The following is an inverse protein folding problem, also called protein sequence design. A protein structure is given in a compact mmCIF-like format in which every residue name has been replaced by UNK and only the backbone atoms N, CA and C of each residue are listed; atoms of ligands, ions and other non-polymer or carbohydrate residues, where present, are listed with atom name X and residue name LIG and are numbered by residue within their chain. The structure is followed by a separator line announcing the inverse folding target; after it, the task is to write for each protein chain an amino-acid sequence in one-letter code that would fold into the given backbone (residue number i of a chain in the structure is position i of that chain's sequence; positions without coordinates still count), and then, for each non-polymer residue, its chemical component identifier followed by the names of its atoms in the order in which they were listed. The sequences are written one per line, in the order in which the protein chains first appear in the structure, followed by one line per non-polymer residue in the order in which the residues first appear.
data_IF_668306787543
#
_entry.id   IF_668306787543
#
_cell.length_a   1.000
_cell.length_b   1.000
_cell.length_c   1.000
_cell.angle_alpha   90.00
_cell.angle_beta   90.00
_cell.angle_gamma   90.00
#
_symmetry.space_group_name_H-M   'P 1'
#
loop_
_entity.id
_entity.type
_entity.pdbx_description
1 polymer ?
#
# COMPACT_ATOMS: atom_id res chain seq x y z
N UNK A 1 -21.31 -55.52 -4.28
CA UNK A 1 -20.11 -55.18 -3.63
C UNK A 1 -20.18 -53.11 -4.35
N UNK A 2 -20.63 -52.70 -3.66
CA UNK A 2 -20.64 -51.28 -3.68
C UNK A 2 -19.77 -50.61 -3.31
N UNK A 3 -18.87 -49.60 -3.96
CA UNK A 3 -17.46 -48.76 -3.32
C UNK A 3 -18.53 -47.68 -3.59
N UNK A 4 -18.54 -47.43 -2.05
CA UNK A 4 -18.76 -45.94 -1.55
C UNK A 4 -17.41 -45.09 -2.14
N UNK A 5 -17.46 -44.13 -3.23
CA UNK A 5 -16.80 -43.05 -3.16
C UNK A 5 -17.42 -42.10 -1.94
N UNK A 6 -16.56 -42.11 -1.01
CA UNK A 6 -16.37 -41.15 -0.59
C UNK A 6 -15.51 -40.25 -0.86
N UNK A 7 -15.67 -39.28 -1.48
CA UNK A 7 -15.08 -37.80 -2.23
C UNK A 7 -14.77 -37.10 -0.99
N UNK A 8 -13.74 -37.20 -0.52
CA UNK A 8 -13.36 -36.42 0.94
C UNK A 8 -13.52 -34.50 0.23
N UNK A 9 -14.28 -33.92 0.74
CA UNK A 9 -14.23 -32.84 0.64
C UNK A 9 -13.38 -32.29 1.53
N UNK A 10 -12.36 -32.58 1.17
CA UNK A 10 -10.83 -31.68 1.41
C UNK A 10 -11.17 -29.87 1.47
N UNK A 11 -11.86 -29.95 2.81
CA UNK A 11 -12.04 -28.56 3.18
C UNK A 11 -10.93 -27.37 2.41
N UNK A 12 -11.71 -26.15 1.75
CA UNK A 12 -11.30 -24.99 0.82
C UNK A 12 -10.66 -24.50 1.61
N UNK A 13 -10.76 -24.36 3.00
CA UNK A 13 -9.98 -23.31 3.54
C UNK A 13 -8.64 -23.41 4.00
N UNK A 14 -8.10 -24.36 3.34
CA UNK A 14 -6.25 -24.85 3.90
C UNK A 14 -5.40 -24.34 2.77
N UNK A 15 -5.94 -24.04 1.37
CA UNK A 15 -5.68 -23.58 0.31
C UNK A 15 -4.91 -22.29 0.25
N UNK A 16 -3.91 -22.12 1.15
CA UNK A 16 -2.65 -21.09 1.00
C UNK A 16 -2.15 -21.10 -0.54
N UNK A 17 -2.41 -19.81 -1.29
CA UNK A 17 -2.03 -19.55 -2.03
C UNK A 17 -0.12 -18.93 -2.18
N UNK A 18 0.56 -20.21 -2.71
CA UNK A 18 1.63 -20.00 -2.51
C UNK A 18 2.65 -19.16 -3.54
N UNK A 19 2.44 -17.91 -3.26
CA UNK A 19 3.68 -17.39 -4.41
C UNK A 19 5.37 -17.40 -4.24
N UNK A 20 5.90 -16.55 -5.06
CA UNK A 20 7.45 -15.95 -4.23
C UNK A 20 7.45 -15.22 -3.30
N UNK A 21 6.35 -14.25 -3.13
CA UNK A 21 5.55 -13.02 -2.16
C UNK A 21 5.29 -13.95 -1.06
N UNK A 22 4.52 -14.32 -0.57
CA UNK A 22 4.30 -15.13 0.01
C UNK A 22 5.38 -15.86 1.10
N UNK A 23 6.39 -16.84 0.10
CA UNK A 23 7.69 -17.48 0.71
C UNK A 23 8.65 -16.39 1.10
N UNK A 24 8.70 -15.68 0.37
CA UNK A 24 9.86 -14.75 0.96
C UNK A 24 9.58 -13.80 2.34
N UNK A 25 8.70 -13.37 2.20
CA UNK A 25 7.57 -12.87 3.65
C UNK A 25 6.89 -13.87 4.72
N UNK A 26 7.32 -14.96 4.60
CA UNK A 26 6.27 -15.69 5.75
C UNK A 26 5.10 -15.49 6.04
N UNK A 27 3.87 -15.10 4.92
CA UNK A 27 2.70 -14.63 5.53
C UNK A 27 1.71 -15.70 4.68
N UNK A 28 0.84 -15.40 5.24
CA UNK A 28 -0.57 -16.86 4.66
C UNK A 28 -1.21 -16.43 2.81
N UNK A 29 -1.38 -14.78 2.85
CA UNK A 29 -2.08 -14.47 1.75
C UNK A 29 -1.08 -13.05 1.34
N UNK A 30 -1.12 -13.24 0.16
CA UNK A 30 -0.34 -12.12 -0.67
C UNK A 30 -0.97 -10.80 -1.12
N UNK A 31 -1.21 -10.16 0.31
CA UNK A 31 -1.96 -9.24 0.42
C UNK A 31 -1.12 -8.42 1.31
N UNK A 32 -1.21 -6.95 0.90
CA UNK A 32 0.18 -6.05 1.56
C UNK A 32 -0.57 -4.73 1.86
N UNK A 33 -0.60 -4.32 3.44
CA UNK A 33 -1.33 -2.96 3.45
C UNK A 33 -0.33 -2.05 3.35
N UNK A 34 -0.14 -0.74 2.29
CA UNK A 34 0.55 -0.04 2.17
C UNK A 34 0.89 1.19 3.36
N UNK A 35 2.04 1.59 3.23
CA UNK A 35 2.64 2.57 3.99
C UNK A 35 1.83 3.85 3.91
N UNK A 36 1.21 4.23 4.99
CA UNK A 36 0.22 5.46 4.88
C UNK A 36 0.40 6.46 6.18
N UNK A 37 1.13 7.59 5.05
CA UNK A 37 1.35 8.25 6.72
C UNK A 37 0.21 8.92 7.65
N UNK A 38 0.17 8.55 9.00
CA UNK A 38 -0.78 9.11 9.93
C UNK A 38 -1.55 7.86 9.92
N UNK A 39 -1.63 7.15 9.13
CA UNK A 39 -2.86 6.11 9.25
C UNK A 39 -2.48 4.80 9.53
N UNK A 40 -1.28 4.32 8.72
CA UNK A 40 -0.48 3.22 8.76
C UNK A 40 0.58 2.89 10.04
N UNK A 41 -0.39 2.68 11.66
CA UNK A 41 0.39 2.72 12.79
C UNK A 41 0.63 0.97 13.42
N UNK A 42 0.69 0.77 14.12
CA UNK A 42 1.14 -0.21 14.86
C UNK A 42 -0.61 -1.08 14.90
N UNK A 43 -1.51 -0.74 15.44
CA UNK A 43 -2.87 -0.79 15.32
C UNK A 43 -3.32 -1.67 14.29
N UNK A 44 -3.65 -1.00 12.95
CA UNK A 44 -3.27 -1.26 11.39
C UNK A 44 -2.32 -2.20 10.85
N UNK A 45 -1.33 -1.76 11.19
CA UNK A 45 -0.18 -3.21 11.02
C UNK A 45 -0.36 -4.35 11.39
N UNK A 46 -0.55 -4.21 12.75
CA UNK A 46 -0.86 -5.38 13.29
C UNK A 46 -2.14 -6.59 13.01
N UNK A 47 -3.19 -5.57 12.59
CA UNK A 47 -4.60 -6.12 12.35
C UNK A 47 -4.11 -6.71 10.89
N UNK A 48 -3.56 -6.19 9.78
CA UNK A 48 -3.16 -6.54 8.75
C UNK A 48 -2.73 -8.22 8.82
N UNK A 49 -1.29 -8.06 9.85
CA UNK A 49 -0.69 -9.18 9.82
C UNK A 49 -1.09 -10.51 10.44
N UNK A 50 -1.75 -10.58 11.93
CA UNK A 50 -3.04 -11.13 12.32
C UNK A 50 -4.18 -12.03 11.34
N UNK A 51 -4.43 -11.03 10.59
CA UNK A 51 -5.54 -11.56 8.72
C UNK A 51 -4.61 -12.06 8.18
N UNK A 52 -3.10 -12.73 8.24
CA UNK A 52 -2.36 -13.30 7.39
C UNK A 52 -1.55 -12.66 5.90
N UNK A 53 -1.99 -11.27 6.21
CA UNK A 53 -1.32 -10.37 5.40
C UNK A 53 -0.26 -9.51 5.79
N UNK A 54 0.40 -9.07 4.80
CA UNK A 54 1.81 -8.13 5.72
C UNK A 54 1.26 -6.30 6.20
N UNK A 55 1.75 -6.34 7.06
CA UNK A 55 0.98 -4.89 7.60
C UNK A 55 2.19 -4.10 7.75
N UNK A 56 2.06 -2.62 7.54
CA UNK A 56 3.48 -1.94 7.36
C UNK A 56 2.49 -0.85 7.99
N UNK A 57 4.04 -0.06 8.92
CA UNK A 57 4.27 0.91 9.87
C UNK A 57 4.55 2.33 8.98
N UNK A 58 3.80 3.33 8.38
CA UNK A 58 3.72 4.43 7.53
C UNK A 58 5.10 5.10 8.87
N UNK A 59 6.41 5.09 8.42
CA UNK A 59 7.36 6.01 9.00
C UNK A 59 7.27 7.84 8.67
N UNK A 60 6.70 7.79 7.38
CA UNK A 60 6.61 9.47 6.42
C UNK A 60 7.58 9.87 6.85
N UNK A 61 7.52 11.42 7.69
CA UNK A 61 8.18 12.11 8.61
C UNK A 61 8.19 12.03 10.22
N UNK A 62 7.94 11.25 10.47
CA UNK A 62 7.89 11.19 11.66
C UNK A 62 9.56 10.90 12.34
N UNK A 63 9.69 11.52 13.69
CA UNK A 63 10.84 11.07 14.41
C UNK A 63 11.10 9.98 14.23
N UNK A 64 12.62 8.87 13.76
CA UNK A 64 12.88 8.21 14.66
C UNK A 64 12.56 6.99 16.04
N UNK A 65 12.46 7.67 17.10
CA UNK A 65 11.67 7.32 18.44
C UNK A 65 10.18 6.97 18.39
N UNK A 66 9.51 7.94 17.56
CA UNK A 66 8.43 7.66 17.07
C UNK A 66 7.74 5.87 16.52
N UNK A 67 8.85 5.83 15.57
CA UNK A 67 8.69 4.52 14.94
C UNK A 67 9.61 3.37 15.21
N UNK A 68 10.27 3.43 16.35
CA UNK A 68 10.71 2.75 17.78
C UNK A 68 9.47 2.69 18.54
N UNK A 69 8.93 3.59 18.78
CA UNK A 69 7.83 3.20 19.80
C UNK A 69 6.52 2.33 19.01
N UNK A 70 6.15 2.56 17.21
CA UNK A 70 5.69 1.82 16.75
C UNK A 70 5.86 0.56 16.43
N UNK A 71 6.92 0.32 16.49
CA UNK A 71 7.71 -1.60 15.94
C UNK A 71 7.60 -1.93 17.98
N UNK A 72 7.85 -1.11 18.73
CA UNK A 72 7.56 -2.17 19.82
C UNK A 72 5.94 -2.09 20.36
N UNK A 73 5.28 -1.20 19.92
CA UNK A 73 3.34 -1.49 20.39
C UNK A 73 3.07 -2.64 19.14
N UNK A 74 3.44 -2.39 18.36
CA UNK A 74 3.16 -3.42 16.67
C UNK A 74 2.96 -5.20 17.46
N UNK A 75 4.78 -4.80 18.27
CA UNK A 75 4.89 -6.57 18.65
C UNK A 75 4.34 -7.15 19.69
N UNK A 76 3.44 -6.20 20.48
CA UNK A 76 2.77 -6.31 21.66
C UNK A 76 1.53 -7.22 21.22
N UNK A 77 1.00 -6.60 20.38
CA UNK A 77 -0.23 -7.18 19.44
C UNK A 77 0.01 -8.55 18.33
N UNK A 78 1.02 -8.63 17.65
CA UNK A 78 1.30 -10.10 16.94
C UNK A 78 2.79 -10.10 16.72
N UNK A 79 2.60 -11.49 16.83
CA UNK A 79 3.88 -12.42 16.42
C UNK A 79 4.34 -12.60 15.11
N UNK A 80 3.53 -12.15 14.34
CA UNK A 80 3.35 -12.15 12.87
C UNK A 80 4.28 -10.99 12.32
N UNK A 81 4.67 -12.02 10.98
CA UNK A 81 5.54 -10.62 10.45
C UNK A 81 5.04 -9.40 9.99
N UNK A 82 5.57 -8.46 10.21
CA UNK A 82 4.99 -6.83 9.40
C UNK A 82 5.89 -5.69 9.50
N UNK A 83 6.19 -4.89 8.74
CA UNK A 83 6.98 -4.04 8.15
C UNK A 83 7.38 -2.51 8.09
N UNK A 84 7.99 -2.18 8.00
CA UNK A 84 8.13 -0.85 7.82
C UNK A 84 8.21 0.06 6.71
N UNK A 85 7.43 1.49 6.15
CA UNK A 85 7.74 1.97 5.09
C UNK A 85 8.35 2.82 5.46
N UNK A 86 9.35 3.32 4.51
CA UNK A 86 10.12 4.47 5.16
C UNK A 86 10.09 5.23 3.72
N UNK A 87 9.55 6.73 3.99
CA UNK A 87 10.04 8.11 3.09
C UNK A 87 11.37 8.33 2.55
N UNK A 88 12.15 8.23 1.83
CA UNK A 88 13.62 8.13 1.62
C UNK A 88 13.48 9.58 1.78
N UNK A 89 12.56 10.65 1.18
CA UNK A 89 12.84 11.82 1.42
C UNK A 89 12.81 12.58 2.79
N UNK A 90 12.48 11.99 3.46
CA UNK A 90 11.88 12.35 5.17
C UNK A 90 13.86 12.84 5.70
N UNK A 91 13.42 14.26 6.30
CA UNK A 91 15.04 14.44 7.18
C UNK A 91 15.19 13.04 8.66
N UNK A 92 14.39 12.65 8.54
CA UNK A 92 14.81 11.34 9.67
C UNK A 92 15.05 10.06 8.95
N UNK A 93 15.21 9.93 7.74
CA UNK A 93 15.63 8.98 6.63
C UNK A 93 16.47 8.39 7.68
N UNK A 94 17.72 8.45 7.71
CA UNK A 94 18.86 7.94 8.36
C UNK A 94 18.82 7.23 9.63
N UNK A 95 18.23 8.15 11.01
CA UNK A 95 17.93 7.33 11.83
C UNK A 95 16.81 6.39 11.63
N UNK A 96 15.64 6.64 11.12
CA UNK A 96 14.96 5.87 10.87
C UNK A 96 15.41 4.37 10.45
N UNK A 97 16.07 4.65 9.49
CA UNK A 97 16.86 3.52 8.65
C UNK A 97 18.19 2.64 9.84
N UNK A 98 17.97 3.18 10.90
CA UNK A 98 19.12 2.18 11.88
C UNK A 98 18.28 1.75 13.06
N UNK A 99 17.17 2.39 13.47
CA UNK A 99 15.54 2.14 14.54
C UNK A 99 15.36 0.69 13.44
N UNK A 100 14.95 0.30 12.22
CA UNK A 100 14.14 -0.75 11.84
C UNK A 100 15.37 -1.53 12.13
N UNK A 101 16.60 -2.07 11.66
CA UNK A 101 17.86 -3.00 12.11
C UNK A 101 18.13 -2.69 13.32
N UNK A 102 18.16 -2.61 14.33
CA UNK A 102 17.79 -2.62 15.73
C UNK A 102 17.18 -3.07 16.02
N UNK A 103 15.86 -3.05 16.13
CA UNK A 103 14.56 -3.37 16.45
C UNK A 103 14.23 -5.03 15.79
N UNK A 104 15.07 -5.02 14.40
CA UNK A 104 14.74 -6.38 14.23
C UNK A 104 13.45 -6.58 13.20
N UNK A 105 12.61 -5.53 12.11
CA UNK A 105 12.35 -5.38 11.81
C UNK A 105 12.39 -6.14 10.28
N UNK A 106 11.35 -7.19 9.63
CA UNK A 106 11.62 -8.19 8.86
C UNK A 106 11.34 -7.77 7.50
N UNK A 107 10.70 -6.59 7.27
CA UNK A 107 10.45 -6.03 5.63
C UNK A 107 10.29 -4.44 6.07
N UNK A 108 11.11 -3.75 5.03
CA UNK A 108 11.37 -2.51 4.91
C UNK A 108 10.63 -2.58 3.19
N UNK A 109 9.73 -1.53 3.21
CA UNK A 109 9.35 -1.22 2.37
C UNK A 109 9.59 0.40 2.39
N UNK A 110 9.70 1.08 0.92
CA UNK A 110 10.75 2.92 0.59
C UNK A 110 10.04 3.34 -0.95
N UNK A 111 9.53 4.57 -0.67
CA UNK A 111 9.19 5.12 -1.68
C UNK A 111 9.88 6.82 -1.31
N UNK A 112 9.67 7.25 -2.57
CA UNK A 112 10.36 8.67 -2.65
C UNK A 112 11.94 8.83 -2.52
N UNK A 113 12.47 8.19 -3.14
CA UNK A 113 13.89 8.15 -2.82
C UNK A 113 14.43 7.07 -3.33
N UNK A 114 15.80 6.90 -3.01
CA UNK A 114 17.09 5.82 -3.55
C UNK A 114 17.47 5.18 -2.57
N UNK A 115 16.83 3.63 -1.94
CA UNK A 115 17.64 3.19 -0.89
C UNK A 115 18.41 2.09 -1.04
N UNK A 116 19.69 2.98 -2.19
CA UNK A 116 21.09 2.06 -2.27
C UNK A 116 21.56 2.30 -0.83
N UNK A 117 21.70 3.44 -0.48
CA UNK A 117 22.89 3.84 0.47
C UNK A 117 22.40 3.04 1.65
N UNK A 118 21.29 2.39 2.45
CA UNK A 118 20.63 1.59 3.58
C UNK A 118 20.87 0.07 3.38
N UNK A 119 21.27 -0.27 2.02
CA UNK A 119 20.87 -1.79 1.43
C UNK A 119 21.90 -2.31 2.32
N UNK A 120 23.35 -2.51 2.17
CA UNK A 120 23.74 -3.12 3.21
C UNK A 120 23.77 -3.33 4.73
N UNK A 121 23.46 -2.07 5.38
CA UNK A 121 22.72 -1.84 6.71
C UNK A 121 21.71 -3.41 6.90
N UNK A 122 20.50 -3.14 6.16
CA UNK A 122 19.41 -3.72 6.41
C UNK A 122 19.55 -5.17 5.77
N UNK A 123 20.75 -5.64 4.48
CA UNK A 123 20.77 -6.88 4.28
C UNK A 123 21.66 -7.52 5.43
N UNK A 124 22.66 -7.18 5.57
CA UNK A 124 23.09 -7.45 7.64
C UNK A 124 22.51 -7.82 8.51
N UNK A 125 21.35 -7.00 8.37
CA UNK A 125 20.25 -7.60 9.63
C UNK A 125 19.56 -8.34 9.00
N UNK A 126 19.55 -8.92 7.86
CA UNK A 126 18.35 -10.26 7.47
C UNK A 126 17.18 -9.48 7.33
N UNK A 127 16.84 -8.30 6.70
CA UNK A 127 15.55 -7.32 6.31
C UNK A 127 15.57 -7.71 4.60
N UNK A 128 14.43 -8.13 4.18
CA UNK A 128 13.63 -7.92 3.22
C UNK A 128 13.71 -6.62 2.66
N UNK A 129 13.80 -6.06 1.50
CA UNK A 129 13.82 -4.51 0.75
C UNK A 129 13.07 -4.86 -0.22
N UNK A 130 11.91 -3.70 -0.28
CA UNK A 130 10.73 -4.11 -1.25
C UNK A 130 10.65 -2.36 -1.39
N UNK A 131 11.24 -2.05 -2.75
CA UNK A 131 11.23 -0.46 -2.74
C UNK A 131 9.87 -0.55 -3.77
N UNK A 132 9.24 0.35 -3.53
CA UNK A 132 7.74 1.41 -4.62
C UNK A 132 8.68 1.97 -6.03
N UNK A 133 8.54 1.54 -7.31
CA UNK A 133 8.73 1.26 -8.22
C UNK A 133 7.43 2.47 -9.08
N UNK A 134 7.76 2.90 -10.03
CA UNK A 134 6.41 3.84 -10.84
C UNK A 134 7.22 3.59 -12.21
N UNK A 135 8.49 2.71 -12.44
CA UNK A 135 9.10 2.54 -13.74
C UNK A 135 9.90 1.75 -14.26
N UNK A 136 10.25 1.46 -15.08
CA UNK A 136 10.65 0.07 -15.42
C UNK A 136 12.11 0.00 -15.34
N UNK A 137 12.64 1.59 -15.60
CA UNK A 137 13.79 2.22 -15.55
C UNK A 137 14.38 1.94 -13.91
N UNK A 138 13.34 2.11 -13.06
CA UNK A 138 13.60 2.56 -11.39
C UNK A 138 13.47 0.59 -11.04
N UNK A 139 12.61 -0.29 -11.37
CA UNK A 139 12.82 -1.44 -11.08
C UNK A 139 13.91 -2.23 -11.32
N UNK A 140 14.21 -1.88 -12.41
CA UNK A 140 15.55 -2.72 -12.53
C UNK A 140 17.07 -2.25 -11.83
N UNK A 141 16.37 -0.72 -11.33
CA UNK A 141 17.82 0.21 -11.12
C UNK A 141 17.48 -0.64 -9.64
N UNK A 142 16.35 -1.21 -9.00
CA UNK A 142 16.16 -1.61 -7.72
C UNK A 142 16.50 -3.15 -7.23
N UNK A 143 16.10 -4.04 -8.50
CA UNK A 143 16.80 -5.31 -8.84
C UNK A 143 18.50 -4.95 -8.28
N UNK A 144 19.44 -4.24 -9.28
CA UNK A 144 20.66 -4.20 -9.17
C UNK A 144 21.16 -3.94 -8.25
N UNK A 145 20.83 -2.85 -7.47
CA UNK A 145 20.86 -2.69 -5.54
C UNK A 145 20.77 -3.67 -4.53
N UNK A 146 20.00 -4.75 -5.45
CA UNK A 146 19.65 -6.05 -4.29
C UNK A 146 18.50 -6.29 -3.82
N UNK A 147 17.60 -5.39 -4.24
CA UNK A 147 15.98 -5.59 -3.55
C UNK A 147 15.55 -7.30 -3.72
N UNK A 148 14.60 -6.91 -2.64
CA UNK A 148 14.16 -8.87 -2.84
C UNK A 148 12.77 -8.82 -3.66
N UNK A 149 11.83 -8.33 -3.50
CA UNK A 149 11.09 -7.48 -4.42
C UNK A 149 10.73 -5.69 -5.02
N UNK A 150 10.07 -5.92 -5.30
CA UNK A 150 9.75 -4.01 -5.53
C UNK A 150 8.11 -3.99 -6.05
N UNK A 151 7.38 -3.19 -5.75
CA UNK A 151 6.27 -2.67 -5.90
C UNK A 151 6.02 -1.72 -7.09
N UNK A 152 5.14 -2.32 -8.00
CA UNK A 152 4.72 -1.64 -8.99
C UNK A 152 3.25 -1.08 -9.20
N UNK A 153 3.72 0.53 -8.66
CA UNK A 153 2.53 1.56 -7.89
C UNK A 153 2.25 2.02 -9.34
N UNK A 154 0.75 1.76 -9.55
CA UNK A 154 0.33 3.05 -10.89
C UNK A 154 -0.27 4.40 -10.07
N UNK A 155 -0.70 4.94 -11.14
CA UNK A 155 -1.16 6.20 -10.97
C UNK A 155 -2.15 6.53 -10.53
N UNK A 156 -3.22 5.35 -10.64
CA UNK A 156 -4.23 5.46 -9.26
C UNK A 156 -4.66 5.20 -7.95
N UNK A 157 -3.33 5.17 -7.33
CA UNK A 157 -2.93 4.97 -6.17
C UNK A 157 -3.11 6.52 -5.51
N UNK A 158 -3.40 6.42 -4.14
CA UNK A 158 -3.89 7.81 -3.31
C UNK A 158 -2.40 8.38 -2.64
N UNK A 159 -2.01 9.70 -2.78
CA UNK A 159 -0.81 10.06 -2.12
C UNK A 159 0.20 10.50 -3.31
N UNK A 160 1.35 10.21 -3.19
CA UNK A 160 1.95 10.43 -4.76
C UNK A 160 1.96 9.94 -5.45
N UNK A 161 2.32 9.96 -6.63
CA UNK A 161 1.58 8.97 -7.74
C UNK A 161 3.26 8.99 -9.07
N UNK A 162 2.84 8.53 -9.61
CA UNK A 162 3.73 8.05 -10.52
C UNK A 162 2.53 8.47 -12.35
N UNK A 163 3.37 8.63 -13.58
CA UNK A 163 2.41 8.48 -14.30
C UNK A 163 1.65 7.77 -14.54
N UNK A 164 1.87 6.19 -15.13
CA UNK A 164 1.97 5.21 -16.06
C UNK A 164 1.00 4.53 -14.93
N UNK A 165 -0.54 3.58 -15.79
CA UNK A 165 -1.38 3.14 -15.30
C UNK A 165 -0.66 2.04 -14.58
N UNK A 166 -1.76 1.21 -13.69
CA UNK A 166 -0.92 0.06 -13.42
C UNK A 166 -1.64 -0.90 -14.11
N UNK A 167 -2.49 -1.03 -14.98
CA UNK A 167 -2.37 -2.56 -16.33
C UNK A 167 -1.46 -1.90 -17.30
N UNK A 168 -1.29 -1.10 -17.52
CA UNK A 168 0.47 -0.95 -18.22
C UNK A 168 1.54 -1.09 -17.81
N UNK A 169 1.47 -0.46 -16.27
CA UNK A 169 3.50 -0.59 -15.55
C UNK A 169 3.64 -2.08 -15.08
N UNK A 170 2.37 -2.85 -14.77
CA UNK A 170 2.41 -4.29 -13.69
C UNK A 170 2.96 -5.40 -14.79
N UNK A 171 2.74 -5.28 -15.82
CA UNK A 171 3.36 -6.27 -16.92
C UNK A 171 5.17 -5.94 -17.34
N UNK A 172 4.98 -4.70 -17.63
CA UNK A 172 6.40 -4.18 -18.51
C UNK A 172 7.78 -4.14 -17.19
N UNK A 173 6.63 -3.89 -15.99
CA UNK A 173 7.53 -4.31 -14.81
C UNK A 173 7.84 -6.00 -14.25
N UNK A 174 7.19 -6.71 -14.78
CA UNK A 174 7.48 -8.37 -14.80
C UNK A 174 8.20 -8.86 -15.51
N UNK A 175 7.87 -8.68 -17.15
CA UNK A 175 8.71 -8.72 -18.19
C UNK A 175 10.20 -8.03 -17.67
N UNK A 176 10.92 -7.23 -17.12
CA UNK A 176 11.87 -6.57 -16.97
C UNK A 176 12.84 -6.74 -15.92
N UNK A 177 12.21 -7.61 -14.78
CA UNK A 177 13.17 -7.83 -13.66
C UNK A 177 12.94 -9.08 -13.15
N UNK A 178 13.66 -9.89 -12.58
CA UNK A 178 13.74 -11.63 -11.83
C UNK A 178 13.07 -11.94 -10.68
N UNK A 179 13.10 -10.63 -9.56
CA UNK A 179 12.81 -10.22 -8.53
C UNK A 179 11.41 -10.09 -8.36
N UNK A 180 10.28 -11.11 -7.74
CA UNK A 180 8.52 -10.70 -7.41
C UNK A 180 8.27 -9.18 -7.73
N UNK A 181 7.11 -8.98 -8.16
CA UNK A 181 6.39 -8.34 -8.47
C UNK A 181 4.93 -7.97 -7.46
N UNK A 182 4.75 -6.84 -7.05
CA UNK A 182 3.84 -6.44 -6.01
C UNK A 182 2.99 -5.58 -6.76
N UNK A 183 1.69 -5.68 -7.45
CA UNK A 183 1.03 -4.54 -8.07
C UNK A 183 0.22 -3.44 -6.53
N UNK A 184 0.54 -2.05 -6.84
CA UNK A 184 -0.32 -0.99 -6.37
C UNK A 184 -1.05 -0.22 -7.27
N UNK A 185 -1.87 0.20 -6.66
CA UNK A 185 -2.96 1.32 -7.42
C UNK A 185 -3.74 0.61 -8.01
N UNK A 186 -5.25 0.71 -8.00
CA UNK A 186 -6.04 0.50 -8.48
C UNK A 186 -6.75 -0.90 -8.37
N UNK A 187 -6.18 -1.24 -6.69
CA UNK A 187 -6.57 -2.50 -6.75
C UNK A 187 -8.10 -2.30 -5.25
N UNK A 188 -9.20 -2.90 -5.33
CA UNK A 188 -10.26 -2.85 -4.03
C UNK A 188 -10.51 -4.00 -4.10
N UNK A 189 -10.48 -5.19 -4.45
CA UNK A 189 -11.29 -6.22 -4.29
C UNK A 189 -10.83 -7.37 -4.89
N UNK A 190 -11.24 -8.76 -5.12
CA UNK A 190 -10.71 -9.74 -6.07
C UNK A 190 -10.49 -9.75 -7.23
N UNK A 191 -11.45 -8.43 -8.03
CA UNK A 191 -11.49 -8.44 -9.57
C UNK A 191 -10.05 -7.78 -9.66
N UNK A 192 -10.20 -6.95 -8.53
CA UNK A 192 -8.29 -6.20 -9.13
C UNK A 192 -7.10 -6.89 -8.94
N UNK A 193 -7.47 -7.73 -7.51
CA UNK A 193 -6.57 -8.84 -7.68
C UNK A 193 -6.05 -9.99 -8.88
N UNK A 194 -7.35 -10.95 -9.29
CA UNK A 194 -6.99 -11.23 -9.96
C UNK A 194 -6.59 -10.65 -11.21
N UNK A 195 -6.63 -9.35 -11.48
CA UNK A 195 -6.05 -9.03 -12.74
C UNK A 195 -4.89 -8.87 -12.94
N UNK A 196 -4.52 -8.49 -11.68
CA UNK A 196 -2.89 -8.18 -11.33
C UNK A 196 -2.05 -9.53 -11.27
N UNK A 197 -2.67 -10.43 -10.73
CA UNK A 197 -1.78 -11.76 -11.24
C UNK A 197 -2.09 -12.53 -12.66
N UNK A 198 -2.96 -12.32 -13.48
CA UNK A 198 -2.54 -12.30 -14.69
C UNK A 198 -1.74 -11.33 -15.74
N UNK A 199 -1.80 -10.23 -14.93
CA UNK A 199 -0.38 -9.19 -15.36
C UNK A 199 1.04 -9.72 -14.68
N UNK A 200 1.29 -10.73 -14.39
CA UNK A 200 2.31 -11.60 -13.70
C UNK A 200 2.67 -10.66 -12.19
N UNK A 201 2.02 -9.90 -11.23
CA UNK A 201 2.00 -9.84 -10.02
C UNK A 201 1.84 -11.10 -9.18
N UNK A 202 2.86 -11.43 -8.24
CA UNK A 202 2.81 -12.28 -7.01
C UNK A 202 1.81 -11.87 -5.69
N UNK A 203 2.03 -10.69 -5.38
CA UNK A 203 1.27 -10.13 -4.78
C UNK A 203 0.62 -8.86 -5.01
N UNK A 204 -0.51 -8.46 -4.05
CA UNK A 204 -1.47 -6.77 -4.39
C UNK A 204 -0.98 -6.35 -2.96
N UNK A 205 -0.52 -5.05 -2.84
CA UNK A 205 -0.56 -3.68 -2.35
C UNK A 205 -1.60 -2.77 -2.29
N UNK A 206 -2.62 -2.31 -1.20
CA UNK A 206 -3.33 -1.61 -1.27
C UNK A 206 -3.34 -0.65 -0.13
N UNK A 207 -4.07 0.70 0.19
CA UNK A 207 -3.96 1.73 0.62
C UNK A 207 -5.55 2.05 1.22
N UNK A 208 -5.85 3.01 0.33
CA UNK A 208 -7.53 2.90 0.85
C UNK A 208 -8.21 1.78 1.09
N UNK A 209 -8.56 0.79 0.17
CA UNK A 209 -9.27 -0.35 1.29
C UNK A 209 -8.93 0.07 2.46
N UNK A 210 -7.86 -0.43 3.16
CA UNK A 210 -7.41 -0.48 4.57
C UNK A 210 -7.37 0.75 5.54
N UNK A 211 -7.86 2.05 4.82
CA UNK A 211 -8.37 3.56 5.10
C UNK A 211 -9.75 3.43 5.48
N UNK A 212 -10.41 2.76 5.34
CA UNK A 212 -11.64 2.09 5.86
C UNK A 212 -11.48 1.01 6.35
N UNK A 213 -11.35 0.52 6.95
CA UNK A 213 -10.69 -0.82 7.78
C UNK A 213 -11.62 -0.25 9.26
N UNK A 214 -11.91 -1.16 10.47
CA UNK A 214 -12.61 -0.97 11.80
C UNK A 214 -10.92 -0.53 12.41
N UNK A 215 -10.08 -1.21 11.97
CA UNK A 215 -8.95 -1.27 12.64
C UNK A 215 -7.81 -0.09 12.53
N UNK A 216 -7.83 0.41 11.01
CA UNK A 216 -7.50 2.04 11.16
C UNK A 216 -7.56 3.11 12.01
N UNK A 217 -6.66 3.58 12.70
CA UNK A 217 -7.04 4.47 13.81
C UNK A 217 -6.92 5.82 13.01
N UNK A 218 -8.44 6.29 11.79
CA UNK A 218 -7.92 7.43 11.20
C UNK A 218 -9.92 7.94 11.72
N UNK A 219 -9.72 9.30 11.48
CA UNK A 219 -10.75 9.95 12.02
C UNK A 219 -12.28 9.51 10.99
N UNK A 220 -13.20 9.46 11.70
CA UNK A 220 -14.49 8.78 11.19
C UNK A 220 -14.86 9.72 9.76
N UNK A 221 -14.88 10.98 10.12
CA UNK A 221 -15.00 12.09 8.90
C UNK A 221 -14.51 11.66 7.72
N UNK A 222 -12.84 11.22 8.00
CA UNK A 222 -12.38 10.34 6.17
C UNK A 222 -12.99 9.35 6.25
N UNK A 223 -13.12 8.28 6.89
CA UNK A 223 -13.51 7.15 6.36
C UNK A 223 -15.27 6.94 6.09
N UNK A 224 -15.80 8.16 6.62
CA UNK A 224 -16.88 8.10 5.29
C UNK A 224 -16.85 9.25 4.06
N UNK A 225 -15.71 9.66 4.25
CA UNK A 225 -16.08 10.39 2.88
C UNK A 225 -14.96 9.38 1.84
N UNK A 226 -14.43 8.56 2.47
CA UNK A 226 -13.72 7.70 1.57
C UNK A 226 -15.01 6.87 0.82
N UNK A 227 -15.81 6.31 1.96
CA UNK A 227 -17.16 4.86 1.55
C UNK A 227 -17.91 5.76 0.88
N UNK A 228 -18.28 7.26 0.98
CA UNK A 228 -19.29 7.98 -0.09
C UNK A 228 -18.75 8.38 -0.59
N UNK A 229 -17.44 8.53 -1.28
CA UNK A 229 -17.19 8.40 -2.82
C UNK A 229 -17.66 8.27 -4.09
N UNK A 230 -17.22 8.83 -5.37
CA UNK A 230 -17.63 8.18 -6.25
C UNK A 230 -16.11 8.67 -7.25
N UNK A 231 -16.59 7.67 -8.87
CA UNK A 231 -15.50 7.41 -9.52
C UNK A 231 -14.73 8.09 -9.58
N UNK A 232 -15.66 9.80 -9.43
CA UNK A 232 -14.62 10.89 -10.19
C UNK A 232 -14.05 11.71 -8.95
N UNK A 233 -14.21 11.09 -8.11
CA UNK A 233 -14.15 12.09 -6.38
C UNK A 233 -12.59 12.46 -6.47
N UNK A 234 -11.78 11.66 -6.86
CA UNK A 234 -10.55 12.28 -6.94
C UNK A 234 -9.92 12.76 -7.42
N UNK A 235 -8.89 14.13 -7.18
CA UNK A 235 -8.10 14.41 -8.03
C UNK A 235 -6.70 14.57 -7.99
N UNK A 236 -6.07 15.35 -8.67
CA UNK A 236 -4.75 15.25 -8.70
C UNK A 236 -4.21 16.51 -8.92
N UNK A 237 -3.37 17.04 -7.81
CA UNK A 237 -2.76 18.02 -7.53
C UNK A 237 -1.01 18.04 -7.32
N UNK A 238 -0.43 19.49 -7.70
CA UNK A 238 1.41 19.52 -7.77
C UNK A 238 1.71 18.67 -9.08
N UNK A 239 1.18 18.62 -10.16
CA UNK A 239 1.68 18.05 -11.55
C UNK A 239 2.68 19.28 -12.17
N UNK A 240 2.43 19.98 -11.74
CA UNK A 240 3.23 21.89 -12.31
C UNK A 240 4.36 21.94 -11.31
N UNK A 241 4.21 21.34 -10.28
CA UNK A 241 5.74 21.35 -9.19
C UNK A 241 6.59 20.12 -9.13
N UNK A 242 6.19 19.21 -10.23
CA UNK A 242 6.82 18.36 -10.08
C UNK A 242 6.23 16.82 -9.17
N UNK A 243 5.79 17.21 -8.35
CA UNK A 243 5.06 16.32 -7.28
C UNK A 243 3.64 16.02 -7.17
N UNK A 244 3.12 14.94 -8.21
CA UNK A 244 1.42 15.22 -8.30
C UNK A 244 1.07 13.93 -6.99
N UNK A 245 -0.26 14.80 -6.45
CA UNK A 245 -0.78 14.17 -5.25
C UNK A 245 -2.01 13.84 -5.72
N UNK A 246 -2.26 12.35 -5.37
CA UNK A 246 -3.99 11.90 -5.50
C UNK A 246 -4.53 12.69 -4.12
N UNK A 247 -6.09 12.97 -4.06
CA UNK A 247 -6.56 13.18 -2.70
C UNK A 247 -8.56 13.12 -3.44
N UNK A 248 -8.71 12.98 -2.22
CA UNK A 248 -10.49 12.92 -2.85
C UNK A 248 -10.93 14.58 -2.69
N UNK A 249 -11.69 15.08 -3.68
CA UNK A 249 -11.94 16.52 -4.06
C UNK A 249 -12.58 17.15 -2.67
N UNK A 250 -11.80 18.35 -2.32
CA UNK A 250 -12.90 18.99 -1.34
C UNK A 250 -12.20 20.48 -1.33
N UNK A 251 -12.40 21.68 -0.29
CA UNK A 251 -12.08 23.00 -0.35
C UNK A 251 -10.69 22.93 -1.01
N UNK A 252 -9.67 22.44 -0.27
CA UNK A 252 -8.26 22.64 -0.44
C UNK A 252 -7.96 22.23 -1.83
N UNK A 253 -8.68 21.12 -2.03
CA UNK A 253 -7.68 20.53 -3.15
C UNK A 253 -8.17 21.32 -5.07
N UNK A 254 -9.58 21.86 -4.54
CA UNK A 254 -9.90 23.10 -5.61
C UNK A 254 -9.41 24.41 -5.40
N UNK A 255 -8.98 24.52 -4.50
CA UNK A 255 -8.46 25.84 -4.20
C UNK A 255 -6.64 26.27 -4.98
N UNK A 256 -6.15 24.79 -4.50
CA UNK A 256 -5.19 24.53 -4.80
C UNK A 256 -5.06 24.26 -6.02
N UNK A 257 -5.52 23.77 -7.29
CA UNK A 257 -5.82 23.82 -8.44
C UNK A 257 -6.53 24.97 -9.06
N UNK A 258 -7.09 25.65 -8.56
CA UNK A 258 -7.29 26.80 -9.46
C UNK A 258 -6.16 27.99 -9.20
N UNK A 259 -5.41 28.27 -8.06
CA UNK A 259 -3.67 28.49 -8.25
C UNK A 259 -2.87 27.82 -8.71
N UNK A 260 -2.78 26.59 -9.55
CA UNK A 260 -1.62 25.99 -9.58
C UNK A 260 -2.28 26.26 -11.46
N UNK A 261 -3.07 26.32 -12.07
CA UNK A 261 -4.04 26.87 -13.74
C UNK A 261 -3.48 28.54 -13.38
N UNK A 262 -3.23 29.47 -12.51
CA UNK A 262 -2.84 30.67 -12.66
C UNK A 262 -1.34 31.19 -12.41
N UNK A 263 -0.67 29.64 -12.40
CA UNK A 263 0.74 29.95 -12.18
C UNK A 263 1.49 30.44 -10.60
N UNK A 264 0.57 29.88 -9.48
CA UNK A 264 1.16 30.31 -8.70
C UNK A 264 2.46 29.91 -7.96
N UNK A 265 3.50 30.01 -7.58
CA UNK A 265 4.44 30.05 -6.90
C UNK A 265 4.74 29.07 -6.10
N UNK A 266 5.78 27.45 -5.77
CA UNK A 266 5.40 26.73 -5.21
C UNK A 266 5.01 26.66 -3.90
N UNK A 267 5.97 28.17 -3.70
CA UNK A 267 5.09 27.96 -1.17
C UNK A 267 4.44 28.55 -1.19
N UNK A 268 3.89 29.27 -2.15
CA UNK A 268 2.21 29.16 -2.01
C UNK A 268 1.12 28.24 -2.23
N UNK A 269 1.41 27.22 -3.18
CA UNK A 269 0.71 26.29 -2.99
C UNK A 269 0.73 25.39 -1.69
N UNK A 270 2.35 25.38 -1.39
CA UNK A 270 2.83 24.39 -0.11
C UNK A 270 1.84 24.66 0.94
N UNK A 271 1.55 25.78 1.20
CA UNK A 271 0.87 26.09 2.16
C UNK A 271 -0.15 25.78 2.38
N UNK A 272 -1.43 25.59 1.72
CA UNK A 272 -2.45 24.86 1.31
C UNK A 272 -2.13 23.59 2.04
N UNK A 273 -0.84 22.80 1.56
CA UNK A 273 -0.58 21.15 2.00
C UNK A 273 -0.08 20.92 2.89
N UNK A 274 0.70 21.77 3.74
CA UNK A 274 1.59 21.73 4.64
C UNK A 274 0.42 21.05 6.29
N UNK A 275 1.48 20.29 6.59
CA UNK A 275 0.28 19.89 8.03
C UNK A 275 -1.28 19.43 7.61
N UNK A 276 -1.43 18.88 6.14
CA UNK A 276 -2.67 18.80 5.57
C UNK A 276 -3.10 17.67 5.87
N UNK A 277 -2.55 16.68 5.50
CA UNK A 277 -2.66 15.07 5.81
C UNK A 277 -3.12 15.03 7.46
N UNK A 278 -2.48 14.96 8.30
CA UNK A 278 -2.37 15.20 9.34
C UNK A 278 -3.61 15.76 9.71
N UNK A 279 -4.24 16.58 9.62
CA UNK A 279 -5.15 17.70 9.72
C UNK A 279 -6.60 16.35 9.52
N UNK A 280 -6.43 16.11 8.03
CA UNK A 280 -7.73 15.22 8.05
C UNK A 280 -7.70 14.03 8.78
N UNK A 281 -6.63 13.08 8.75
CA UNK A 281 -6.25 11.78 9.58
C UNK A 281 -6.89 12.03 10.88
N UNK A 282 -6.50 12.77 11.74
CA UNK A 282 -6.52 13.05 13.49
C UNK A 282 -7.60 14.00 13.41
N UNK A 283 -7.27 15.49 12.94
CA UNK A 283 -8.41 16.16 13.34
C UNK A 283 -9.86 16.04 12.42
N UNK A 284 -9.54 15.47 11.56
CA UNK A 284 -11.11 14.83 10.93
C UNK A 284 -11.68 16.32 10.05
N UNK A 285 -10.82 17.09 9.69
CA UNK A 285 -10.98 18.10 8.96
C UNK A 285 -10.61 17.72 7.57
N UNK A 286 -11.57 17.52 6.79
CA UNK A 286 -11.98 16.72 5.45
C UNK A 286 -12.14 17.86 4.01
N UNK A 287 -11.81 19.01 4.77
CA UNK A 287 -12.44 20.18 4.06
C UNK A 287 -11.33 20.64 3.86
N UNK A 288 -10.60 21.19 4.67
CA UNK A 288 -9.39 21.94 4.13
C UNK A 288 -7.95 21.37 4.37
N UNK A 289 -8.19 19.95 4.72
CA UNK A 289 -7.15 19.06 4.66
C UNK A 289 -6.75 18.00 3.95
N UNK A 290 -5.76 17.22 3.35
CA UNK A 290 -5.46 16.38 2.68
C UNK A 290 -6.00 15.50 2.48
N UNK A 291 -7.47 14.80 2.09
CA UNK A 291 -7.67 13.23 1.86
C UNK A 291 -7.02 12.28 0.80
N UNK A 292 -5.97 11.96 1.40
CA UNK A 292 -4.58 10.84 0.26
C UNK A 292 -5.68 9.92 -0.05
N UNK A 293 -6.57 9.80 -0.92
CA UNK A 293 -7.09 8.50 -1.52
C UNK A 293 -6.89 8.02 -3.35
N UNK A 294 -6.62 6.75 -3.49
CA UNK A 294 -6.77 5.98 -4.88
C UNK A 294 -7.92 6.36 -5.69
N UNK A 295 -8.28 6.28 -6.85
CA UNK A 295 -9.39 5.65 -7.38
C UNK A 295 -10.60 4.65 -7.04
N UNK A 296 -9.95 4.22 -6.98
CA UNK A 296 -10.42 2.91 -6.18
C UNK A 296 -11.66 3.52 -4.58
N UNK A 297 -11.69 4.96 -4.18
CA UNK A 297 -12.36 5.52 -3.26
C UNK A 297 -13.70 5.00 -3.81
N UNK A 298 -14.40 5.38 -4.85
CA UNK A 298 -15.86 4.96 -5.90
C UNK A 298 -16.11 3.26 -5.18
N UNK A 299 -14.88 2.44 -5.10
CA UNK A 299 -15.62 1.43 -4.94
C UNK A 299 -15.41 0.52 -3.45
N UNK A 300 -15.03 1.24 -2.67
CA UNK A 300 -14.84 1.62 -1.33
C UNK A 300 -16.56 1.98 -0.39
N UNK A 301 -17.00 0.77 -0.20
CA UNK A 301 -18.83 1.28 0.45
C UNK A 301 -19.01 0.55 1.73
N UNK A 302 -17.96 0.16 2.28
CA UNK A 302 -18.31 -0.25 3.99
C UNK A 302 -16.79 -0.62 4.58
N UNK A 303 -17.37 -0.56 6.09
CA UNK A 303 -16.32 -0.40 7.06
C UNK A 303 -16.24 -1.92 7.31
N UNK A 304 -15.19 -2.72 7.18
CA UNK A 304 -14.51 -4.31 7.11
C UNK A 304 -13.87 -4.19 8.57
N UNK A 305 -13.81 -5.47 8.80
CA UNK A 305 -12.38 -5.07 9.21
C UNK A 305 -10.89 -5.69 8.41
N UNK A 306 -9.69 -5.63 9.00
CA UNK A 306 -8.61 -6.08 8.14
C UNK A 306 -8.88 -7.48 7.53
N UNK A 307 -9.36 -8.75 8.62
CA UNK A 307 -9.54 -9.93 8.31
C UNK A 307 -10.21 -10.11 7.28
N UNK A 308 -11.97 -9.60 7.66
CA UNK A 308 -12.74 -9.65 6.74
C UNK A 308 -12.36 -9.07 5.07
N UNK A 309 -11.70 -8.05 4.72
CA UNK A 309 -10.98 -7.54 4.01
C UNK A 309 -10.60 -8.83 2.96
N UNK A 310 -9.51 -8.94 3.84
CA UNK A 310 -8.48 -10.30 3.02
C UNK A 310 -9.57 -10.91 2.48
N UNK A 311 -10.11 -12.17 3.87
CA UNK A 311 -10.78 -13.09 3.03
C UNK A 311 -11.57 -12.82 1.88
N UNK A 312 -12.09 -11.94 1.94
CA UNK A 312 -13.31 -11.47 0.51
C UNK A 312 -12.45 -11.40 -0.27
N UNK A 313 -11.62 -10.62 -0.51
CA UNK A 313 -10.58 -10.53 -1.68
C UNK A 313 -10.26 -11.98 -2.33
N UNK A 314 -9.57 -12.63 -1.01
CA UNK A 314 -9.35 -14.18 -1.36
C UNK A 314 -10.33 -14.93 -2.36
N UNK A 315 -11.18 -15.07 -1.62
CA UNK A 315 -12.63 -15.97 -1.83
C UNK A 315 -13.03 -14.94 -3.27
N UNK A 316 -13.31 -14.05 -3.31
CA UNK A 316 -13.44 -13.18 -4.83
C UNK A 316 -12.86 -13.22 -5.89
N UNK A 317 -11.34 -13.73 -5.72
CA UNK A 317 -10.55 -13.78 -6.57
C UNK A 317 -10.68 -15.42 -7.21
N UNK A 318 -10.98 -15.91 -5.71
CA UNK A 318 -10.68 -17.83 -6.60
C UNK A 318 -11.84 -18.12 -7.09
N UNK A 319 -13.01 -17.94 -6.86
CA UNK A 319 -14.13 -17.94 -7.75
C UNK A 319 -14.04 -17.18 -8.88
N UNK A 320 -13.41 -16.29 -9.19
CA UNK A 320 -13.33 -15.73 -10.28
C UNK A 320 -12.62 -16.32 -11.66
N UNK A 321 -11.27 -16.96 -10.97
CA UNK A 321 -10.42 -17.81 -11.57
C UNK A 321 -10.88 -18.82 -11.91
N UNK A 322 -11.55 -19.84 -11.37
CA UNK A 322 -12.32 -21.02 -11.14
C UNK A 322 -13.64 -20.71 -12.49
N UNK A 323 -14.16 -19.66 -12.28
CA UNK A 323 -15.30 -19.02 -13.46
C UNK A 323 -14.44 -18.68 -14.68
N UNK A 324 -13.20 -18.73 -15.13
CA UNK A 324 -12.75 -17.98 -16.09
C UNK A 324 -13.00 -19.19 -17.46
N UNK A 325 -12.88 -20.35 -17.35
CA UNK A 325 -12.82 -21.13 -18.53
C UNK A 325 -14.32 -20.96 -19.34
N UNK A 326 -15.53 -20.27 -18.64
CA UNK A 326 -16.86 -20.02 -18.73
C UNK A 326 -17.09 -18.93 -19.07
N UNK A 327 -16.04 -17.91 -19.54
CA UNK A 327 -16.15 -16.89 -20.15
C UNK A 327 -15.56 -16.68 -21.37
N UNK A 328 -14.19 -17.79 -21.86
CA UNK A 328 -14.00 -18.08 -22.71
C UNK A 328 -14.60 -18.87 -23.97
#
# INVERSE_FOLDING_TARGET
MSASLVGSEMCIRDRFMITEVTKLLGIQYPVIQGGMAWVAEHHLAAAVSEAGGLGLIGASAAPAEWVRNEIREAKKLTDKPFGVNIMLMSPYADEVAKVVAEEGVKVVTTGAGNPEKYMELWKNAGIRVIPVVASVALARRMERAGADAVVAEGCESGGHIGETTTMALVPQVADAVKIPVIAAGGIADGRGMAAAFMLGAEAVQMGTRFVASKEAVVHENYKQLVIKAKDIDTRVTGRTTGHPVRAIRNEMTRHYLELEKEGAPFEELEKLTLGGLRRAVVDGDVKTGSVMSGQIAGMVKDEKSCKEIIEQMMNEMEELLKGAPARL
#
